data_IF_481225520458
#
_entry.id   IF_481225520458
#
_cell.length_a   1.000
_cell.length_b   1.000
_cell.length_c   1.000
_cell.angle_alpha   90.00
_cell.angle_beta   90.00
_cell.angle_gamma   90.00
#
_symmetry.space_group_name_H-M   'P 1'
#
loop_
_entity.id
_entity.type
_entity.pdbx_description
1 polymer ?
#
# COMPACT_ATOMS: atom_id res chain seq x y z
N UNK A 1 12.96 30.16 -32.42
CA UNK A 1 11.87 29.53 -31.52
C UNK A 1 12.56 28.47 -31.03
N UNK A 2 13.21 28.86 -29.95
CA UNK A 2 13.39 27.89 -29.40
C UNK A 2 13.17 27.13 -28.15
N UNK A 3 13.23 25.52 -28.45
CA UNK A 3 12.37 24.34 -28.08
C UNK A 3 12.72 23.78 -26.56
N UNK A 4 12.97 25.08 -25.76
CA UNK A 4 13.60 24.91 -24.30
C UNK A 4 11.91 24.09 -23.61
N UNK A 5 11.64 22.93 -23.10
CA UNK A 5 10.24 22.51 -22.53
C UNK A 5 9.93 23.15 -21.53
N UNK A 6 8.66 23.61 -21.45
CA UNK A 6 8.14 24.55 -20.31
C UNK A 6 8.86 23.93 -19.29
N UNK A 7 8.91 22.99 -19.30
CA UNK A 7 9.37 21.97 -17.49
C UNK A 7 10.86 22.69 -16.96
N UNK A 8 11.66 23.07 -18.08
CA UNK A 8 13.15 23.80 -17.37
C UNK A 8 12.90 25.21 -17.08
N UNK A 9 11.63 25.88 -17.68
CA UNK A 9 11.44 27.26 -16.71
C UNK A 9 10.91 27.28 -15.47
N UNK A 10 10.11 26.43 -14.92
CA UNK A 10 9.56 26.35 -13.78
C UNK A 10 10.91 25.94 -12.59
N UNK A 11 11.19 27.21 -11.74
CA UNK A 11 12.15 26.80 -10.38
C UNK A 11 10.81 26.70 -9.68
N UNK A 12 10.52 25.50 -9.32
CA UNK A 12 9.75 24.72 -8.20
C UNK A 12 10.47 24.85 -6.99
N UNK A 13 10.04 25.92 -6.08
CA UNK A 13 10.55 26.43 -5.12
C UNK A 13 9.48 25.85 -3.43
N UNK A 14 9.82 24.44 -3.17
CA UNK A 14 9.05 24.75 -2.08
C UNK A 14 10.09 24.36 -0.68
N UNK A 15 9.23 24.69 0.33
CA UNK A 15 9.55 24.77 1.63
C UNK A 15 8.73 24.31 2.77
N UNK A 16 9.04 23.81 3.96
CA UNK A 16 8.27 23.26 5.17
C UNK A 16 8.82 23.47 5.98
N UNK A 17 7.51 24.72 7.08
CA UNK A 17 8.28 24.78 8.16
C UNK A 17 6.72 24.73 9.09
N UNK A 18 6.64 24.69 10.38
CA UNK A 18 5.86 25.03 11.27
C UNK A 18 4.00 23.92 10.95
N UNK A 19 4.95 22.62 10.57
CA UNK A 19 3.88 21.91 9.74
C UNK A 19 2.92 22.31 8.75
N UNK A 20 3.28 23.60 7.67
CA UNK A 20 3.02 23.50 6.20
C UNK A 20 3.85 23.49 5.22
N UNK A 21 3.87 22.84 4.51
CA UNK A 21 4.58 23.16 3.07
C UNK A 21 4.03 24.43 2.30
N UNK A 22 5.15 24.99 1.64
CA UNK A 22 4.80 26.11 0.72
C UNK A 22 5.05 25.88 -0.32
N UNK A 23 4.89 26.14 -1.60
CA UNK A 23 4.76 26.25 -2.71
C UNK A 23 4.89 27.56 -3.74
N UNK A 24 5.77 28.03 -4.67
CA UNK A 24 5.85 29.37 -5.42
C UNK A 24 4.95 28.68 -6.81
N UNK A 25 3.97 29.30 -7.14
CA UNK A 25 3.13 28.95 -8.54
C UNK A 25 3.81 29.98 -9.56
N UNK A 26 3.66 29.27 -10.90
CA UNK A 26 3.36 27.98 -10.74
C UNK A 26 4.51 27.42 -10.28
N UNK A 27 4.03 25.73 -9.62
CA UNK A 27 4.68 24.76 -9.38
C UNK A 27 3.96 23.48 -9.34
N UNK A 28 4.80 22.45 -8.99
CA UNK A 28 4.19 20.83 -8.11
C UNK A 28 4.05 21.01 -6.51
N UNK A 29 2.47 20.77 -6.49
CA UNK A 29 2.54 20.24 -5.11
C UNK A 29 3.09 18.69 -5.28
N UNK A 30 4.54 18.79 -4.25
CA UNK A 30 5.16 17.13 -4.18
C UNK A 30 5.89 17.01 -3.07
N UNK A 31 6.05 15.80 -2.22
CA UNK A 31 6.66 15.38 -1.18
C UNK A 31 6.32 15.64 -0.01
N UNK A 32 4.91 15.62 -0.03
CA UNK A 32 4.33 15.01 1.07
C UNK A 32 3.41 13.83 1.36
N UNK A 33 2.76 13.57 0.13
CA UNK A 33 1.25 12.35 0.13
C UNK A 33 2.83 11.02 -1.24
N UNK A 34 2.06 10.14 -1.05
CA UNK A 34 2.33 9.12 -1.95
C UNK A 34 2.41 9.35 -3.36
N UNK A 35 1.62 9.97 -3.95
CA UNK A 35 1.49 10.35 -5.36
C UNK A 35 2.70 11.02 -6.09
N UNK A 36 3.59 11.58 -5.52
CA UNK A 36 4.48 11.73 -6.22
C UNK A 36 5.58 10.88 -6.13
N UNK A 37 5.46 9.57 -5.62
CA UNK A 37 6.19 8.83 -5.69
C UNK A 37 5.63 7.72 -6.70
N UNK A 38 4.47 7.72 -7.05
CA UNK A 38 3.42 6.99 -7.82
C UNK A 38 3.37 7.62 -9.29
N UNK A 39 3.76 9.06 -9.70
CA UNK A 39 3.86 9.88 -11.15
C UNK A 39 3.87 10.75 -10.68
N UNK A 40 4.50 11.65 -11.56
CA UNK A 40 5.24 12.91 -12.21
C UNK A 40 3.88 13.64 -11.41
N UNK A 41 4.13 14.78 -10.47
CA UNK A 41 2.61 15.58 -10.29
C UNK A 41 2.65 16.65 -11.10
N UNK A 42 1.52 17.08 -11.43
CA UNK A 42 1.00 18.28 -12.04
C UNK A 42 1.33 19.75 -12.09
N UNK A 43 1.65 20.48 -12.61
CA UNK A 43 2.07 21.91 -12.38
C UNK A 43 0.67 22.42 -12.02
N UNK A 44 0.87 23.29 -10.61
CA UNK A 44 -0.65 23.91 -10.53
C UNK A 44 -0.40 25.73 -10.62
N UNK A 45 -1.33 26.30 -10.87
CA UNK A 45 -0.71 27.32 -11.59
C UNK A 45 -0.80 27.98 -12.72
N UNK A 46 -0.50 27.10 -14.11
CA UNK A 46 -0.09 27.62 -15.08
C UNK A 46 -0.80 28.90 -16.13
N UNK A 47 -0.09 29.43 -16.06
CA UNK A 47 -0.89 31.08 -16.89
C UNK A 47 -2.08 31.86 -16.04
N UNK A 48 -1.93 31.81 -14.46
CA UNK A 48 -2.26 32.40 -13.79
C UNK A 48 -1.99 33.61 -13.16
N UNK A 49 -2.47 34.55 -12.57
CA UNK A 49 -1.83 35.89 -11.94
C UNK A 49 -2.09 35.94 -10.84
N UNK A 50 -3.24 35.06 -10.45
CA UNK A 50 -4.04 35.46 -9.19
C UNK A 50 -3.35 35.41 -7.91
N UNK A 51 -2.39 34.01 -7.92
CA UNK A 51 -1.80 33.64 -6.53
C UNK A 51 0.00 33.37 -7.20
N UNK A 52 0.29 33.66 -6.35
CA UNK A 52 2.40 33.77 -6.68
C UNK A 52 2.65 32.53 -5.70
N UNK A 53 1.97 32.30 -4.49
CA UNK A 53 2.33 31.00 -3.41
C UNK A 53 1.07 30.31 -2.94
N UNK A 54 1.50 28.94 -2.87
CA UNK A 54 0.49 28.12 -2.14
C UNK A 54 0.60 27.78 -0.79
N UNK A 55 0.30 27.61 0.53
CA UNK A 55 0.43 27.05 1.40
C UNK A 55 -0.50 25.77 2.36
N UNK A 56 0.32 24.50 1.87
CA UNK A 56 -0.68 23.52 1.95
C UNK A 56 -0.45 22.54 2.68
N UNK A 57 -0.80 21.33 3.08
CA UNK A 57 -0.44 20.02 3.97
C UNK A 57 -1.83 18.86 3.84
N UNK A 58 -0.91 17.63 4.13
CA UNK A 58 -1.91 16.40 4.39
C UNK A 58 -1.92 15.99 5.17
N UNK A 59 -3.06 14.96 5.53
CA UNK A 59 -3.24 14.50 6.39
C UNK A 59 -3.30 13.23 6.14
N UNK A 60 -2.68 11.79 6.84
CA UNK A 60 -3.06 10.70 6.49
C UNK A 60 -3.51 9.89 7.49
N UNK A 61 -4.28 9.42 8.14
CA UNK A 61 -5.19 8.58 9.27
C UNK A 61 -5.45 7.27 9.05
N UNK A 62 -5.17 6.58 10.18
CA UNK A 62 -6.22 5.07 9.79
C UNK A 62 -7.41 5.49 8.83
N UNK A 63 -8.05 4.97 8.02
CA UNK A 63 -9.09 5.18 7.43
C UNK A 63 -9.39 6.37 6.54
N UNK A 64 -8.63 7.45 6.77
CA UNK A 64 -8.60 8.84 5.89
C UNK A 64 -7.50 9.63 5.45
N UNK A 65 -7.66 10.34 4.19
CA UNK A 65 -6.85 11.35 3.75
C UNK A 65 -7.65 12.53 3.98
N UNK A 66 -6.30 13.71 4.11
CA UNK A 66 -7.16 15.33 4.19
C UNK A 66 -6.05 15.53 3.15
N UNK A 67 -6.35 16.90 2.75
CA UNK A 67 -5.63 17.58 1.75
C UNK A 67 -6.09 19.25 2.01
N UNK A 68 -5.30 20.19 2.59
CA UNK A 68 -5.42 21.61 2.39
C UNK A 68 -4.32 22.33 2.23
N UNK A 69 -5.47 23.37 1.35
CA UNK A 69 -4.81 24.40 0.93
C UNK A 69 -4.82 25.61 0.85
N UNK A 70 -4.13 26.57 1.40
CA UNK A 70 -4.15 28.55 1.45
C UNK A 70 -3.61 29.01 0.39
N UNK A 71 -4.65 29.68 -0.10
CA UNK A 71 -4.07 31.18 -1.03
C UNK A 71 -4.30 32.28 -0.22
N UNK A 72 -3.38 32.99 0.42
CA UNK A 72 -3.65 34.24 0.88
C UNK A 72 -4.02 35.78 0.02
N UNK A 73 -3.37 35.37 -1.07
CA UNK A 73 -3.35 36.64 -2.41
C UNK A 73 -4.76 36.50 -2.65
N UNK A 74 -4.99 35.53 -2.94
CA UNK A 74 -7.04 35.19 -2.98
C UNK A 74 -8.12 35.10 -1.79
N UNK A 75 -7.49 35.33 -0.32
CA UNK A 75 -7.83 34.88 0.66
C UNK A 75 -9.28 33.45 0.11
N UNK A 76 -8.60 32.24 -0.15
CA UNK A 76 -9.33 31.48 -0.84
C UNK A 76 -8.57 30.37 0.45
N UNK A 77 -9.39 29.06 0.27
CA UNK A 77 -9.03 27.84 0.58
C UNK A 77 -9.37 26.82 -0.08
N UNK A 78 -8.77 25.81 -0.36
CA UNK A 78 -8.97 24.51 -0.35
C UNK A 78 -9.14 23.05 0.62
N UNK A 79 -10.44 22.90 1.28
CA UNK A 79 -9.95 21.36 2.26
C UNK A 79 -10.79 20.48 1.43
N UNK A 80 -10.14 19.22 1.82
CA UNK A 80 -10.87 18.23 1.22
C UNK A 80 -10.34 17.12 2.84
N UNK A 81 -12.00 16.26 2.43
CA UNK A 81 -12.08 15.96 3.93
C UNK A 81 -12.36 14.42 3.08
N UNK A 82 -11.48 12.97 3.63
CA UNK A 82 -12.13 11.51 3.16
C UNK A 82 -12.59 10.95 4.79
N UNK A 83 -13.40 10.14 4.45
CA UNK A 83 -13.75 9.45 5.14
C UNK A 83 -13.09 8.03 4.92
N UNK A 84 -12.01 7.62 3.89
CA UNK A 84 -11.63 6.26 3.46
C UNK A 84 -10.33 6.93 2.90
N UNK A 85 -9.32 5.98 3.14
CA UNK A 85 -7.94 6.09 2.50
C UNK A 85 -8.24 4.84 1.67
N UNK A 86 -6.97 5.79 0.28
CA UNK A 86 -6.88 5.09 -1.09
C UNK A 86 -5.85 5.02 -1.66
N UNK A 87 -5.58 3.90 -2.17
CA UNK A 87 -4.10 3.74 -2.52
C UNK A 87 -3.47 4.80 -3.27
N UNK A 88 -3.85 5.53 -4.11
CA UNK A 88 -2.97 6.88 -4.81
C UNK A 88 -3.52 8.41 -3.83
N UNK A 89 -3.76 8.17 -2.64
CA UNK A 89 -4.31 9.17 -1.98
C UNK A 89 -5.67 10.40 -2.63
N UNK A 90 -6.38 9.89 -2.45
CA UNK A 90 -7.76 10.51 -3.47
C UNK A 90 -7.82 12.01 -2.94
N UNK A 91 -7.43 12.26 -1.72
CA UNK A 91 -8.06 13.38 -1.30
C UNK A 91 -6.62 14.33 -1.82
N UNK A 92 -5.58 14.08 -1.80
CA UNK A 92 -4.47 15.12 -2.42
C UNK A 92 -5.14 15.20 -3.81
N UNK A 93 -5.42 14.69 -4.73
CA UNK A 93 -5.85 14.57 -6.26
C UNK A 93 -6.87 15.63 -6.34
N UNK A 94 -7.68 15.08 -5.36
CA UNK A 94 -9.25 16.02 -5.51
C UNK A 94 -8.44 17.48 -5.10
N UNK A 95 -8.22 17.74 -4.27
CA UNK A 95 -7.64 19.04 -3.65
C UNK A 95 -6.89 19.96 -4.88
N UNK A 96 -5.95 18.92 -5.15
CA UNK A 96 -5.18 19.93 -6.43
C UNK A 96 -5.64 20.18 -7.54
N UNK A 97 -6.85 19.45 -8.05
CA UNK A 97 -7.99 19.93 -9.03
C UNK A 97 -8.44 20.94 -8.91
N UNK A 98 -9.30 21.05 -7.46
CA UNK A 98 -9.73 22.16 -7.12
C UNK A 98 -9.29 23.39 -6.87
N UNK A 99 -8.08 22.94 -6.35
CA UNK A 99 -7.14 24.11 -6.69
C UNK A 99 -6.69 25.06 -7.89
N UNK A 100 -6.34 24.24 -8.72
CA UNK A 100 -6.09 24.98 -10.09
C UNK A 100 -7.30 24.91 -10.54
N UNK A 101 -8.52 24.38 -10.53
CA UNK A 101 -9.47 25.29 -11.27
C UNK A 101 -9.96 26.40 -10.51
N UNK A 102 -9.67 26.23 -9.31
CA UNK A 102 -9.94 27.80 -8.13
C UNK A 102 -9.03 28.74 -9.01
N UNK A 103 -7.45 28.72 -9.54
CA UNK A 103 -6.63 29.60 -10.05
C UNK A 103 -7.72 29.96 -11.84
N UNK A 104 -8.26 28.95 -12.08
CA UNK A 104 -8.72 29.57 -13.70
C UNK A 104 -8.02 28.29 -14.25
N UNK A 105 -7.40 27.29 -14.41
CA UNK A 105 -6.68 26.33 -14.97
C UNK A 105 -7.63 25.02 -15.29
N UNK A 106 -7.31 24.02 -15.99
CA UNK A 106 -7.78 22.51 -15.61
C UNK A 106 -6.92 21.71 -15.60
N UNK A 107 -7.17 20.48 -14.81
CA UNK A 107 -5.85 19.55 -15.30
C UNK A 107 -7.17 18.64 -15.81
N UNK A 108 -5.64 17.89 -16.30
CA UNK A 108 -5.99 16.11 -17.31
C UNK A 108 -6.23 15.21 -15.87
N UNK A 109 -7.24 14.22 -15.98
CA UNK A 109 -7.42 13.19 -15.36
C UNK A 109 -6.59 11.91 -15.40
N UNK A 110 -5.47 12.06 -16.14
CA UNK A 110 -4.45 11.18 -17.00
C UNK A 110 -3.71 10.44 -15.53
N UNK A 111 -3.09 11.38 -15.10
CA UNK A 111 -2.24 11.26 -13.76
C UNK A 111 -3.03 10.37 -12.84
N UNK A 112 -4.05 10.82 -12.59
CA UNK A 112 -4.71 10.30 -11.37
C UNK A 112 -5.52 8.65 -12.08
N UNK A 113 -5.69 8.08 -13.08
CA UNK A 113 -5.29 7.06 -13.44
C UNK A 113 -4.25 6.35 -13.49
N UNK A 114 -3.02 6.88 -14.13
CA UNK A 114 -1.69 6.21 -14.26
C UNK A 114 -1.37 5.71 -12.06
N UNK A 115 -1.56 7.00 -11.67
CA UNK A 115 -1.26 6.85 -10.12
C UNK A 115 -2.08 5.70 -9.22
N UNK A 116 -3.19 4.81 -9.55
CA UNK A 116 -4.28 4.41 -9.65
C UNK A 116 -2.95 3.05 -9.60
N UNK A 117 -2.81 2.41 -11.08
CA UNK A 117 -2.19 1.70 -11.32
C UNK A 117 -1.11 1.18 -10.89
N UNK A 118 -0.13 2.23 -10.88
CA UNK A 118 0.83 2.25 -10.34
C UNK A 118 1.18 2.14 -8.66
N UNK A 119 -0.06 2.69 -7.84
CA UNK A 119 -0.15 2.18 -6.53
C UNK A 119 -0.75 0.73 -6.59
N UNK A 120 -1.54 -0.14 -7.48
CA UNK A 120 -1.39 -1.43 -7.19
C UNK A 120 -0.25 -2.55 -7.42
N UNK A 121 0.60 -1.68 -8.60
CA UNK A 121 1.30 -2.60 -9.16
C UNK A 121 2.28 -2.55 -7.72
N UNK A 122 2.84 -2.07 -7.09
CA UNK A 122 3.99 -1.60 -5.95
C UNK A 122 3.50 -2.58 -5.01
N UNK A 123 1.71 -2.76 -4.81
CA UNK A 123 1.32 -3.55 -4.12
C UNK A 123 1.85 -5.13 -4.37
N UNK A 124 1.59 -4.88 -5.78
CA UNK A 124 2.09 -7.04 -6.33
C UNK A 124 3.82 -7.08 -6.34
N UNK A 125 4.06 -5.87 -6.02
CA UNK A 125 5.96 -5.77 -6.26
C UNK A 125 6.10 -6.24 -5.12
N UNK A 126 5.42 -5.62 -3.97
CA UNK A 126 6.18 -5.65 -2.79
C UNK A 126 6.04 -7.40 -2.23
N UNK A 127 4.53 -8.07 -2.64
CA UNK A 127 4.30 -9.28 -2.38
C UNK A 127 5.42 -9.75 -3.45
N UNK A 128 5.62 -9.79 -4.45
CA UNK A 128 6.82 -10.41 -5.38
C UNK A 128 8.16 -10.42 -4.37
N UNK A 129 8.20 -9.60 -3.88
CA UNK A 129 9.79 -9.07 -3.54
C UNK A 129 9.84 -10.45 -2.41
N UNK A 130 8.68 -10.46 -1.10
CA UNK A 130 8.22 -11.39 -0.37
C UNK A 130 8.87 -12.75 -0.89
N UNK A 131 8.17 -12.92 -2.02
CA UNK A 131 8.22 -14.59 -2.62
C UNK A 131 9.42 -14.63 -3.09
N UNK A 132 10.22 -13.50 -3.11
CA UNK A 132 11.51 -13.78 -4.31
C UNK A 132 12.74 -13.92 -2.78
N UNK A 133 12.38 -13.48 -1.81
CA UNK A 133 13.10 -13.67 -0.70
C UNK A 133 13.23 -14.92 -0.11
N UNK A 134 12.37 -16.10 -0.66
CA UNK A 134 12.64 -17.56 -0.03
C UNK A 134 14.10 -17.69 -0.62
N UNK A 135 15.36 -17.81 0.48
CA UNK A 135 16.55 -18.51 -0.53
C UNK A 135 16.27 -19.95 -0.99
N UNK A 136 17.42 -19.83 -1.98
CA UNK A 136 17.88 -21.29 -2.56
C UNK A 136 18.76 -21.93 -1.88
N UNK A 137 17.94 -23.46 -1.14
CA UNK A 137 18.59 -23.63 -0.31
C UNK A 137 18.07 -24.55 1.26
N UNK A 138 16.86 -23.92 1.24
CA UNK A 138 16.31 -24.14 2.50
C UNK A 138 15.17 -25.88 2.14
N UNK A 139 15.87 -26.62 3.45
CA UNK A 139 15.13 -27.69 3.58
C UNK A 139 13.26 -27.40 3.16
N UNK A 140 12.82 -28.68 2.52
CA UNK A 140 12.06 -28.29 2.62
C UNK A 140 10.52 -28.68 3.49
N UNK A 141 10.14 -27.99 3.73
CA UNK A 141 8.63 -28.32 4.81
C UNK A 141 8.36 -29.66 4.90
N UNK A 142 8.25 -30.29 5.91
CA UNK A 142 7.42 -31.20 6.21
C UNK A 142 5.74 -30.91 5.57
N UNK A 143 5.53 -32.12 5.23
CA UNK A 143 4.00 -31.52 4.20
C UNK A 143 2.87 -31.15 5.38
N UNK A 144 2.13 -30.16 4.71
CA UNK A 144 1.32 -28.94 5.17
C UNK A 144 0.48 -29.48 5.89
N UNK A 145 0.06 -30.50 6.06
CA UNK A 145 -0.77 -31.26 6.81
C UNK A 145 -0.51 -31.45 8.31
N UNK A 146 0.88 -31.43 8.63
CA UNK A 146 1.88 -31.72 9.78
C UNK A 146 0.96 -29.75 10.61
N UNK A 147 0.86 -28.65 9.84
CA UNK A 147 0.61 -27.34 10.55
C UNK A 147 -0.97 -27.55 10.45
N UNK A 148 -1.59 -28.94 10.15
CA UNK A 148 -3.62 -28.64 10.16
C UNK A 148 -3.26 -28.63 11.50
N UNK A 149 -4.48 -27.57 12.32
CA UNK A 149 -5.21 -27.59 13.69
C UNK A 149 -5.48 -26.39 13.68
N UNK A 150 -6.19 -26.92 15.21
CA UNK A 150 -6.94 -26.03 15.69
C UNK A 150 -6.05 -24.88 16.80
N UNK A 151 -5.26 -23.70 16.76
CA UNK A 151 -4.32 -22.88 17.52
C UNK A 151 -5.23 -22.24 19.19
N UNK A 152 -5.06 -22.44 20.04
CA UNK A 152 -5.66 -21.79 21.19
C UNK A 152 -4.34 -20.85 21.78
N UNK A 153 -4.79 -19.79 22.53
CA UNK A 153 -4.06 -19.37 23.62
C UNK A 153 -3.88 -20.05 24.52
N UNK A 154 -2.94 -19.76 25.13
CA UNK A 154 -1.77 -20.23 26.53
C UNK A 154 -3.36 -20.58 27.48
N UNK A 155 -4.72 -19.68 27.20
CA UNK A 155 -5.45 -19.84 27.92
C UNK A 155 -6.56 -20.79 27.45
N UNK A 156 -6.59 -21.35 26.39
CA UNK A 156 -7.15 -22.43 25.97
C UNK A 156 -8.43 -21.90 24.64
N UNK A 157 -8.18 -20.75 24.93
CA UNK A 157 -8.94 -19.93 23.79
C UNK A 157 -9.09 -20.01 22.27
N UNK A 158 -9.43 -20.79 21.44
CA UNK A 158 -9.08 -21.24 20.16
C UNK A 158 -9.48 -19.68 19.39
N UNK A 159 -8.24 -19.76 18.50
CA UNK A 159 -7.75 -18.43 17.84
C UNK A 159 -7.85 -18.33 16.10
N UNK A 160 -7.05 -19.63 15.64
CA UNK A 160 -7.35 -19.66 14.59
C UNK A 160 -7.06 -21.23 14.16
N UNK A 161 -7.44 -21.24 12.57
CA UNK A 161 -7.71 -22.76 12.37
C UNK A 161 -6.29 -22.12 10.97
N UNK A 162 -5.87 -24.09 10.99
CA UNK A 162 -4.74 -24.11 9.77
C UNK A 162 -5.14 -25.58 8.90
N UNK A 163 -5.34 -24.88 7.73
CA UNK A 163 -5.63 -26.08 6.98
C UNK A 163 -4.88 -26.35 5.67
N UNK A 164 -4.58 -27.33 5.00
CA UNK A 164 -4.32 -27.35 3.56
C UNK A 164 -5.24 -27.20 2.70
N UNK A 165 -5.04 -26.35 1.58
CA UNK A 165 -6.00 -26.41 0.47
C UNK A 165 -5.55 -26.99 -0.70
N UNK A 166 -5.84 -27.53 -1.29
CA UNK A 166 -5.60 -28.08 -2.81
C UNK A 166 -6.38 -27.45 -3.71
N UNK A 167 -5.92 -26.39 -4.55
CA UNK A 167 -6.44 -26.04 -5.45
C UNK A 167 -6.11 -26.43 -6.58
N UNK A 168 -7.19 -26.84 -7.64
CA UNK A 168 -7.49 -27.25 -9.09
C UNK A 168 -8.21 -26.35 -9.20
N UNK A 169 -7.61 -25.06 -10.40
CA UNK A 169 -7.29 -24.17 -10.93
C UNK A 169 -6.38 -22.88 -11.04
N UNK A 170 -6.89 -22.17 -12.27
CA UNK A 170 -5.77 -20.84 -12.20
C UNK A 170 -6.13 -19.76 -11.43
N UNK A 171 -6.64 -19.77 -9.90
CA UNK A 171 -7.49 -18.79 -8.78
C UNK A 171 -6.36 -18.02 -8.24
N UNK A 172 -5.35 -18.54 -8.60
CA UNK A 172 -3.81 -17.72 -7.97
C UNK A 172 -4.04 -16.52 -8.98
N UNK A 173 -4.00 -15.08 -8.19
CA UNK A 173 -3.70 -13.90 -9.11
C UNK A 173 -2.71 -14.12 -10.20
N UNK A 174 -1.91 -14.69 -10.09
CA UNK A 174 -0.38 -14.82 -11.17
C UNK A 174 -0.08 -16.27 -11.77
N UNK A 175 -0.84 -17.07 -12.04
CA UNK A 175 -0.63 -17.88 -12.91
C UNK A 175 -1.58 -18.65 -13.76
N UNK A 176 -1.47 -17.72 -14.38
CA UNK A 176 -2.11 -18.04 -16.36
C UNK A 176 -1.16 -17.78 -17.03
N UNK A 177 -0.31 -19.41 -17.13
CA UNK A 177 0.63 -19.86 -18.45
C UNK A 177 -0.61 -20.61 -19.12
N UNK A 178 -1.40 -20.49 -20.55
CA UNK A 178 -1.45 -20.76 -21.14
C UNK A 178 -1.12 -22.43 -21.95
N UNK A 179 0.19 -22.22 -21.26
CA UNK A 179 1.20 -23.16 -22.18
C UNK A 179 1.63 -24.77 -21.12
N UNK A 180 1.51 -24.76 -19.33
CA UNK A 180 1.18 -25.28 -18.86
C UNK A 180 0.05 -26.01 -18.21
N UNK A 181 -0.24 -27.12 -18.35
CA UNK A 181 -1.39 -27.83 -17.78
C UNK A 181 -2.08 -27.16 -16.37
N UNK A 182 -2.99 -27.95 -15.29
CA UNK A 182 -3.42 -27.35 -14.28
C UNK A 182 -2.25 -27.79 -13.36
N UNK A 183 -1.76 -26.83 -12.96
CA UNK A 183 -1.24 -26.88 -11.28
C UNK A 183 -1.47 -27.41 -10.49
N UNK A 184 -1.78 -28.58 -9.90
CA UNK A 184 -2.43 -28.31 -8.30
C UNK A 184 -1.56 -28.06 -8.16
N UNK A 185 -0.88 -27.07 -6.60
CA UNK A 185 -0.93 -26.35 -5.71
C UNK A 185 -1.11 -26.30 -4.79
N UNK A 186 -0.51 -27.38 -3.40
CA UNK A 186 -1.05 -27.56 -2.18
C UNK A 186 -0.72 -26.08 -1.48
N UNK A 187 -1.66 -25.07 -1.16
CA UNK A 187 -1.16 -23.66 -0.05
C UNK A 187 -1.85 -24.40 1.43
N UNK A 188 -1.43 -23.48 2.43
CA UNK A 188 -2.10 -23.67 3.83
C UNK A 188 -3.10 -22.05 3.55
N UNK A 189 -4.03 -22.79 4.39
CA UNK A 189 -4.92 -21.30 4.80
C UNK A 189 -4.97 -21.46 6.21
N UNK A 190 -5.18 -20.01 6.50
CA UNK A 190 -5.56 -19.51 8.27
C UNK A 190 -6.41 -18.77 8.27
N UNK A 191 -7.27 -18.97 9.07
CA UNK A 191 -8.58 -18.24 9.25
C UNK A 191 -8.29 -18.14 11.13
N UNK A 192 -8.81 -16.34 11.47
CA UNK A 192 -9.40 -16.10 13.16
C UNK A 192 -10.47 -16.91 13.20
N UNK A 193 -10.44 -17.35 14.04
CA UNK A 193 -12.02 -17.95 14.51
C UNK A 193 -13.04 -16.48 14.77
N UNK A 194 -12.84 -15.91 15.26
CA UNK A 194 -13.72 -14.50 15.32
C UNK A 194 -13.57 -13.82 13.99
N UNK A 195 -13.50 -14.15 13.00
CA UNK A 195 -13.64 -13.34 11.51
C UNK A 195 -13.83 -14.70 10.62
N UNK A 196 -14.58 -14.29 9.72
CA UNK A 196 -14.76 -15.16 8.80
C UNK A 196 -13.69 -15.04 7.54
N UNK A 197 -13.33 -13.95 7.25
CA UNK A 197 -11.82 -13.85 6.40
C UNK A 197 -11.02 -14.92 6.58
N UNK A 198 -10.47 -15.72 5.39
CA UNK A 198 -9.82 -16.71 4.83
C UNK A 198 -8.28 -16.11 4.48
N UNK A 199 -7.01 -16.10 4.62
CA UNK A 199 -5.99 -15.89 4.52
C UNK A 199 -4.81 -16.91 4.11
N UNK A 200 -4.60 -16.75 2.56
CA UNK A 200 -3.82 -17.90 2.58
C UNK A 200 -1.89 -17.57 2.80
N UNK A 201 -1.70 -18.43 3.59
CA UNK A 201 -0.37 -18.56 4.25
C UNK A 201 0.62 -19.18 3.27
N UNK A 202 1.81 -18.18 2.93
CA UNK A 202 2.86 -18.57 1.58
C UNK A 202 4.06 -18.74 2.73
N UNK A 203 4.66 -19.93 2.09
CA UNK A 203 6.29 -20.65 3.33
C UNK A 203 7.41 -19.96 3.11
N UNK A 204 8.11 -18.94 4.05
CA UNK A 204 9.11 -17.85 4.08
C UNK A 204 10.16 -18.58 4.05
N UNK A 205 10.05 -19.74 5.36
CA UNK A 205 11.78 -20.38 5.26
C UNK A 205 11.50 -21.38 6.49
N UNK A 206 12.06 -22.40 6.18
CA UNK A 206 11.43 -23.65 7.40
C UNK A 206 9.82 -23.57 7.38
N UNK A 207 9.86 -23.85 8.97
CA UNK A 207 8.90 -23.64 9.80
C UNK A 207 7.97 -22.41 9.79
N UNK A 208 8.01 -21.66 9.34
CA UNK A 208 7.61 -20.15 8.72
C UNK A 208 6.81 -19.86 7.70
N UNK A 209 5.69 -19.66 7.93
CA UNK A 209 4.73 -19.02 6.55
C UNK A 209 4.09 -17.29 7.28
N UNK A 210 3.87 -16.62 6.27
CA UNK A 210 3.73 -15.26 5.73
C UNK A 210 2.23 -14.92 5.60
N UNK A 211 1.67 -14.09 5.53
CA UNK A 211 0.26 -13.65 5.19
C UNK A 211 0.40 -12.51 5.28
N UNK A 212 -0.07 -11.31 4.06
CA UNK A 212 -0.63 -10.23 4.26
C UNK A 212 -1.70 -9.77 4.08
N UNK A 213 -2.61 -8.42 4.52
CA UNK A 213 -3.33 -8.09 4.49
C UNK A 213 -3.74 -7.79 2.92
N UNK A 214 -4.67 -7.82 1.97
CA UNK A 214 -5.16 -7.24 0.82
C UNK A 214 -5.44 -5.87 1.54
N UNK A 215 -5.68 -4.87 -0.03
CA UNK A 215 -5.80 -3.04 0.46
C UNK A 215 -6.63 -3.53 1.31
N UNK A 216 -8.22 -3.56 0.88
CA UNK A 216 -9.21 -3.41 1.85
C UNK A 216 -9.45 -4.14 3.29
N UNK A 217 -8.45 -5.85 3.34
CA UNK A 217 -8.48 -5.62 4.92
C UNK A 217 -7.22 -4.82 5.40
N UNK A 218 -6.66 -4.20 4.94
CA UNK A 218 -5.52 -3.01 5.74
C UNK A 218 -6.29 -1.83 5.79
N UNK A 219 -7.36 -1.47 5.35
CA UNK A 219 -7.67 0.15 5.32
C UNK A 219 -9.03 -0.15 6.26
N UNK A 220 -9.54 -1.34 6.67
CA UNK A 220 -10.66 -1.93 7.49
C UNK A 220 -10.13 -2.03 9.26
N UNK A 221 -8.26 -2.78 9.01
CA UNK A 221 -7.79 -2.13 10.00
C UNK A 221 -8.23 -0.74 10.65
N UNK A 222 -8.14 -0.96 12.08
CA UNK A 222 -7.77 0.53 12.56
C UNK A 222 -6.15 1.33 13.01
N UNK A 223 -5.40 0.24 12.48
CA UNK A 223 -4.15 0.60 12.32
C UNK A 223 -3.26 1.50 11.64
N UNK A 224 -2.05 2.70 12.13
CA UNK A 224 -2.01 3.19 11.04
C UNK A 224 -0.85 2.54 9.90
N UNK A 225 -1.75 2.99 8.85
CA UNK A 225 -1.10 2.02 7.44
C UNK A 225 0.19 3.18 6.95
N UNK A 226 1.09 2.95 7.77
CA UNK A 226 2.41 3.17 6.79
C UNK A 226 2.92 1.79 6.02
N UNK A 227 3.58 2.83 4.61
CA UNK A 227 4.53 1.51 4.28
C UNK A 227 5.70 1.22 5.16
N UNK A 228 5.71 -0.19 5.41
CA UNK A 228 5.68 -1.61 4.32
C UNK A 228 4.28 -2.10 5.06
N UNK A 229 3.74 -2.56 3.73
CA UNK A 229 3.09 -3.83 3.52
C UNK A 229 2.91 -4.52 5.62
N UNK A 230 1.66 -4.80 6.24
CA UNK A 230 1.38 -5.33 7.07
C UNK A 230 1.25 -7.18 6.64
N UNK A 231 2.61 -7.52 7.06
CA UNK A 231 2.69 -8.90 7.01
C UNK A 231 2.65 -9.37 7.90
N UNK A 232 1.94 -10.57 8.46
CA UNK A 232 2.02 -11.19 9.78
C UNK A 232 3.12 -12.64 9.59
N UNK A 233 3.86 -12.80 10.39
CA UNK A 233 4.82 -14.17 10.27
C UNK A 233 4.17 -15.08 11.13
N UNK A 234 3.69 -16.19 10.53
CA UNK A 234 3.23 -17.70 11.56
C UNK A 234 4.51 -18.39 11.63
N UNK A 235 5.15 -18.69 13.18
CA UNK A 235 6.49 -19.62 13.02
C UNK A 235 5.84 -20.53 14.06
N UNK A 236 5.96 -22.32 13.46
CA UNK A 236 6.06 -23.51 13.90
C UNK A 236 6.73 -23.89 14.86
N UNK A 237 7.34 -24.58 16.61
CA UNK A 237 7.92 -24.99 16.60
C UNK A 237 7.76 -26.66 16.79
N UNK A 238 8.79 -26.86 15.84
CA UNK A 238 8.29 -28.06 15.35
C UNK A 238 9.54 -29.44 15.75
N UNK A 239 8.97 -30.08 17.10
CA UNK A 239 9.87 -30.87 17.48
C UNK A 239 9.88 -32.36 17.65
N UNK A 240 10.32 -32.80 16.37
CA UNK A 240 10.47 -34.06 16.02
C UNK A 240 8.98 -34.45 15.12
N UNK A 241 8.62 -35.25 15.41
CA UNK A 241 7.12 -35.95 14.48
C UNK A 241 5.68 -35.31 14.50
N UNK A 242 6.19 -34.19 16.42
CA UNK A 242 4.72 -33.31 16.93
C UNK A 242 5.10 -32.14 16.90
N UNK A 243 3.91 -31.68 16.12
CA UNK A 243 3.89 -30.02 16.13
C UNK A 243 3.88 -29.81 17.40
N UNK A 244 4.56 -28.52 17.57
CA UNK A 244 5.11 -27.97 18.79
C UNK A 244 3.97 -26.90 19.54
N UNK A 245 4.25 -25.39 19.85
CA UNK A 245 3.69 -24.68 19.83
C UNK A 245 3.85 -23.52 18.33
N UNK A 246 2.73 -22.40 18.39
CA UNK A 246 3.00 -21.12 17.48
C UNK A 246 2.87 -20.15 17.83
N UNK A 247 3.95 -19.52 17.17
CA UNK A 247 3.92 -18.35 17.60
C UNK A 247 3.27 -16.97 16.42
N UNK A 248 2.64 -15.89 16.33
CA UNK A 248 2.40 -15.33 15.22
C UNK A 248 3.37 -14.00 15.83
N UNK A 249 4.35 -13.67 15.22
CA UNK A 249 5.38 -12.35 15.27
C UNK A 249 4.62 -11.18 13.97
N UNK A 250 4.39 -10.06 14.72
CA UNK A 250 3.88 -8.72 13.77
C UNK A 250 5.51 -8.33 13.37
N UNK A 251 5.78 -8.22 11.74
CA UNK A 251 6.83 -7.49 11.54
C UNK A 251 6.61 -6.49 10.73
N UNK A 252 7.15 -4.95 11.11
CA UNK A 252 7.19 -4.06 10.49
C UNK A 252 8.78 -4.08 10.44
N UNK A 253 9.13 -5.02 9.56
CA UNK A 253 10.64 -5.23 8.96
C UNK A 253 10.57 -4.27 7.84
N UNK A 254 10.84 -3.08 7.66
CA UNK A 254 11.69 -2.08 6.63
C UNK A 254 12.87 -3.43 5.77
N UNK A 255 11.83 -4.08 4.71
CA UNK A 255 12.87 -4.92 3.61
C UNK A 255 13.40 -3.57 2.81
N UNK A 256 14.14 -2.81 3.07
CA UNK A 256 15.30 -1.77 2.69
C UNK A 256 16.57 -1.28 3.30
N UNK A 257 17.38 -2.21 3.06
CA UNK A 257 19.25 -1.76 2.44
C UNK A 257 19.32 -2.48 1.50
#
# INVERSE_FOLDING_TARGET
MDGTSNDEMIKNKCSYAAGWATCTLPGRLEGLGINSKLVSMPIIGMGQTKASKVYWNQGVHCGANSFVALLPETKSAVIVLTNTRTANDAADWIGQLLLHTLLGGSLSLFPVRVSIDSAYKQHEDVFSRLVKANEPGIPRSPSFNKYAGIYATSNNIPVLIIWPEVYRGTKALHDYDPKKGKNVRAEMSVQFLNNKKTFLLWQLSGDSFTWCLDWDGMMMGHQPTGLPLEHYILHFDVKGDSLGDASILTGCKNLGS
#
